data_IF_915992933830
#
_entry.id   IF_915992933830
#
_cell.length_a   1.000
_cell.length_b   1.000
_cell.length_c   1.000
_cell.angle_alpha   90.00
_cell.angle_beta   90.00
_cell.angle_gamma   90.00
#
_symmetry.space_group_name_H-M   'P 1'
#
loop_
_entity.id
_entity.type
_entity.pdbx_description
1 polymer ?
#
# COMPACT_ATOMS: atom_id res chain seq x y z
N UNK A 1 -10.31 -7.25 -2.50
CA UNK A 1 -9.21 -6.60 -3.10
C UNK A 1 -8.67 -6.90 -4.40
N UNK A 2 -8.62 -5.80 -5.54
CA UNK A 2 -8.14 -5.68 -6.69
C UNK A 2 -6.53 -5.16 -6.86
N UNK A 3 -6.01 -5.86 -7.98
CA UNK A 3 -4.75 -5.36 -8.18
C UNK A 3 -4.53 -4.37 -9.29
N UNK A 4 -3.66 -3.48 -8.91
CA UNK A 4 -4.13 -2.04 -9.90
C UNK A 4 -2.44 -2.11 -10.31
N UNK A 5 -2.59 -2.47 -11.53
CA UNK A 5 -1.11 -2.42 -12.48
C UNK A 5 -0.96 -1.42 -12.84
N UNK A 6 0.48 -0.11 -12.87
CA UNK A 6 0.75 0.54 -14.01
C UNK A 6 2.03 0.07 -13.96
N UNK A 7 2.37 0.98 -15.43
CA UNK A 7 3.80 0.99 -15.91
C UNK A 7 4.33 2.11 -16.30
N UNK A 8 5.42 2.67 -16.85
CA UNK A 8 5.80 3.52 -17.14
C UNK A 8 7.55 3.62 -17.49
N UNK A 9 7.89 3.95 -18.64
CA UNK A 9 9.05 4.15 -19.10
C UNK A 9 9.98 4.37 -18.54
N UNK A 10 10.90 3.82 -17.85
CA UNK A 10 12.27 4.17 -16.73
C UNK A 10 13.75 4.19 -17.53
N UNK A 11 14.09 5.50 -17.39
CA UNK A 11 15.54 5.54 -18.23
C UNK A 11 16.66 5.06 -16.83
N UNK A 12 17.65 4.45 -17.37
CA UNK A 12 18.67 4.19 -16.43
C UNK A 12 18.93 4.35 -15.29
N UNK A 13 19.10 6.02 -15.17
CA UNK A 13 19.45 6.56 -14.60
C UNK A 13 18.47 7.46 -13.36
N UNK A 14 17.42 6.58 -13.56
CA UNK A 14 16.18 6.69 -12.30
C UNK A 14 16.44 5.38 -11.90
N UNK A 15 17.03 5.60 -10.61
CA UNK A 15 17.04 4.61 -9.67
C UNK A 15 16.34 5.20 -7.77
N UNK A 16 16.44 3.69 -7.22
CA UNK A 16 15.97 4.30 -5.31
C UNK A 16 14.64 4.79 -5.34
N UNK A 17 14.48 6.03 -5.07
CA UNK A 17 13.78 6.46 -4.56
C UNK A 17 12.47 7.44 -5.69
N UNK A 18 13.85 7.40 -6.81
CA UNK A 18 13.02 8.31 -8.06
C UNK A 18 12.44 7.55 -9.17
N UNK A 19 12.17 5.95 -8.28
CA UNK A 19 11.69 5.10 -9.65
C UNK A 19 10.10 5.52 -9.33
N UNK A 20 9.42 5.79 -7.88
CA UNK A 20 8.22 6.26 -7.61
C UNK A 20 7.95 7.48 -8.35
N UNK A 21 8.55 8.86 -8.85
CA UNK A 21 8.24 10.08 -9.67
C UNK A 21 7.73 9.43 -11.25
N UNK A 22 8.19 8.22 -11.38
CA UNK A 22 8.08 8.29 -13.08
C UNK A 22 6.20 7.56 -13.03
N UNK A 23 5.98 6.72 -12.18
CA UNK A 23 4.78 6.39 -11.10
C UNK A 23 3.85 7.67 -11.09
N UNK A 24 4.23 8.67 -10.36
CA UNK A 24 3.16 9.48 -9.68
C UNK A 24 2.34 9.90 -10.97
N UNK A 25 2.73 10.47 -12.31
CA UNK A 25 2.00 11.04 -12.66
C UNK A 25 0.92 9.91 -13.72
N UNK A 26 1.28 8.99 -13.35
CA UNK A 26 0.51 7.84 -14.15
C UNK A 26 -0.74 6.92 -12.98
N UNK A 27 -0.82 7.54 -11.64
CA UNK A 27 -1.73 6.64 -10.92
C UNK A 27 -2.87 7.99 -10.45
N UNK A 28 -3.24 8.67 -10.54
CA UNK A 28 -4.43 9.25 -9.92
C UNK A 28 -4.63 8.60 -8.38
N UNK A 29 -4.41 7.18 -8.28
CA UNK A 29 -4.49 6.47 -7.40
C UNK A 29 -3.33 6.94 -6.35
N UNK A 30 -2.09 7.09 -6.51
CA UNK A 30 -1.23 7.54 -5.45
C UNK A 30 -1.36 9.07 -4.70
N UNK A 31 -2.03 10.12 -5.75
CA UNK A 31 -2.44 11.18 -4.52
C UNK A 31 -3.62 10.77 -3.88
N UNK A 32 -4.87 10.24 -4.57
CA UNK A 32 -5.77 9.86 -3.47
C UNK A 32 -5.20 9.10 -2.25
N UNK A 33 -4.38 8.16 -2.38
CA UNK A 33 -3.77 7.37 -1.06
C UNK A 33 -3.25 8.48 -0.20
N UNK A 34 -2.23 9.56 -0.85
CA UNK A 34 -1.59 10.36 -0.26
C UNK A 34 -1.98 11.36 0.20
N UNK A 35 -3.35 11.88 -0.06
CA UNK A 35 -4.46 12.69 0.79
C UNK A 35 -5.18 12.19 1.47
N UNK A 36 -5.34 10.77 1.90
CA UNK A 36 -6.56 10.11 2.87
C UNK A 36 -7.91 10.26 1.93
N UNK A 37 -8.17 10.22 0.51
CA UNK A 37 -9.09 10.38 0.21
C UNK A 37 -9.24 9.04 -1.16
N UNK A 38 -10.88 8.78 -0.55
CA UNK A 38 -11.45 7.59 -1.65
C UNK A 38 -10.95 7.89 -3.13
N UNK A 39 -11.56 6.73 -3.87
CA UNK A 39 -11.48 7.01 -5.22
C UNK A 39 -12.86 6.45 -5.84
N UNK A 40 -13.32 7.24 -6.69
CA UNK A 40 -14.61 6.35 -7.20
C UNK A 40 -13.91 5.64 -8.91
N UNK A 41 -14.57 4.70 -8.88
CA UNK A 41 -13.66 4.10 -10.18
C UNK A 41 -15.31 3.83 -11.09
N UNK A 42 -15.01 4.17 -12.51
CA UNK A 42 -16.37 3.91 -13.25
C UNK A 42 -15.83 2.96 -14.41
N UNK A 43 -16.06 1.67 -14.59
CA UNK A 43 -16.58 0.95 -15.47
C UNK A 43 -15.20 0.88 -15.83
N UNK A 44 -14.18 0.66 -14.82
CA UNK A 44 -12.76 0.48 -14.90
C UNK A 44 -12.71 -1.13 -15.69
N UNK A 45 -11.60 -1.29 -16.55
CA UNK A 45 -11.24 -2.61 -17.10
C UNK A 45 -10.70 -3.82 -16.66
N UNK A 46 -11.32 -4.64 -16.70
CA UNK A 46 -10.52 -5.86 -15.19
C UNK A 46 -10.40 -7.12 -16.36
N UNK A 47 -9.17 -7.60 -15.98
CA UNK A 47 -8.52 -8.84 -16.78
C UNK A 47 -10.06 -9.78 -16.34
N UNK A 48 -9.67 -11.01 -17.89
CA UNK A 48 -10.09 -12.66 -17.17
C UNK A 48 -9.71 -13.04 -15.41
N UNK A 49 -8.72 -12.42 -15.19
CA UNK A 49 -7.89 -12.77 -14.05
C UNK A 49 -8.38 -12.02 -12.60
N UNK A 50 -9.42 -11.22 -12.98
CA UNK A 50 -9.45 -10.13 -12.24
C UNK A 50 -8.59 -8.96 -11.46
N UNK A 51 -7.30 -8.67 -12.39
CA UNK A 51 -6.62 -7.28 -12.18
C UNK A 51 -7.55 -6.33 -12.60
N UNK A 52 -7.44 -5.13 -12.40
CA UNK A 52 -7.73 -3.95 -12.59
C UNK A 52 -6.65 -3.19 -13.35
N UNK A 53 -7.44 -2.90 -14.48
CA UNK A 53 -6.46 -2.01 -15.49
C UNK A 53 -6.59 -0.67 -15.65
N UNK A 54 -5.35 -0.20 -14.45
CA UNK A 54 -5.72 1.18 -14.46
C UNK A 54 -5.50 2.81 -15.51
N UNK A 55 -6.97 3.02 -15.16
CA UNK A 55 -7.29 3.77 -16.56
C UNK A 55 -7.82 5.33 -15.78
N UNK A 56 -6.94 6.51 -15.85
CA UNK A 56 -7.23 7.61 -14.91
C UNK A 56 -8.53 8.11 -15.38
N UNK A 57 -8.72 8.22 -16.69
CA UNK A 57 -10.03 8.69 -17.58
C UNK A 57 -11.21 8.30 -16.91
N UNK A 58 -10.84 7.01 -16.21
CA UNK A 58 -12.14 6.29 -15.39
C UNK A 58 -11.97 6.64 -13.89
N UNK A 59 -11.16 6.75 -13.37
CA UNK A 59 -10.68 7.41 -11.80
C UNK A 59 -11.12 8.72 -11.22
N UNK A 60 -11.93 8.74 -10.54
CA UNK A 60 -12.10 10.45 -9.66
C UNK A 60 -11.76 9.93 -8.02
N UNK A 61 -11.40 11.20 -7.74
CA UNK A 61 -10.90 11.61 -6.30
C UNK A 61 -12.11 11.46 -5.60
N UNK A 62 -12.43 10.97 -4.66
CA UNK A 62 -13.64 11.01 -3.92
C UNK A 62 -13.17 11.98 -2.40
N UNK A 63 -14.34 11.44 -1.48
CA UNK A 63 -14.51 12.31 -0.16
C UNK A 63 -13.04 11.94 0.34
N UNK A 64 -12.99 12.58 1.45
CA UNK A 64 -11.81 11.85 2.31
C UNK A 64 -12.52 10.65 3.13
N UNK A 65 -11.25 9.86 3.46
CA UNK A 65 -11.39 8.49 3.99
C UNK A 65 -10.79 8.12 4.99
N UNK A 66 -11.41 7.94 6.21
CA UNK A 66 -10.37 7.64 7.04
C UNK A 66 -10.18 5.42 7.12
N UNK A 67 -9.45 5.27 6.63
CA UNK A 67 -9.10 3.74 6.54
C UNK A 67 -9.59 2.83 7.55
N UNK A 68 -9.78 3.13 9.01
CA UNK A 68 -9.87 2.42 10.10
C UNK A 68 -11.78 2.14 10.19
N UNK A 69 -12.42 3.70 10.14
CA UNK A 69 -13.60 3.94 9.93
C UNK A 69 -13.98 3.23 8.74
N UNK A 70 -13.90 3.30 7.39
CA UNK A 70 -13.59 2.58 6.41
C UNK A 70 -13.59 0.67 6.15
N UNK A 71 -12.76 0.15 7.34
CA UNK A 71 -12.63 -0.98 7.32
C UNK A 71 -13.56 -1.48 8.12
N UNK A 72 -14.12 -0.91 9.69
CA UNK A 72 -15.18 -1.57 10.34
C UNK A 72 -16.16 -1.18 9.82
N UNK A 73 -16.51 -0.39 8.69
CA UNK A 73 -17.92 -0.74 7.95
C UNK A 73 -18.03 -1.73 6.65
N UNK A 74 -16.95 -1.63 6.16
CA UNK A 74 -16.38 -2.29 5.00
C UNK A 74 -16.20 -3.98 4.81
N UNK A 75 -15.56 -4.05 5.89
CA UNK A 75 -14.63 -5.12 5.97
C UNK A 75 -15.73 -6.56 6.67
N UNK A 76 -16.32 -6.40 7.15
CA UNK A 76 -17.64 -6.68 7.74
C UNK A 76 -18.62 -7.70 6.33
N UNK A 77 -18.74 -7.32 5.50
CA UNK A 77 -18.88 -7.71 4.21
C UNK A 77 -17.82 -8.01 3.35
N UNK A 78 -17.10 -8.01 3.53
CA UNK A 78 -15.53 -8.57 2.22
C UNK A 78 -15.73 -10.43 2.08
N UNK A 79 -15.94 -10.84 1.03
CA UNK A 79 -15.73 -12.18 0.72
C UNK A 79 -14.40 -12.49 0.44
N UNK A 80 -13.89 -13.37 0.35
CA UNK A 80 -12.68 -14.13 -0.13
C UNK A 80 -12.74 -14.12 -1.69
N UNK A 81 -11.95 -13.92 -2.70
CA UNK A 81 -12.15 -14.46 -3.82
C UNK A 81 -11.30 -15.94 -3.81
N UNK A 82 -12.55 -16.91 -4.95
CA UNK A 82 -12.06 -18.22 -4.85
C UNK A 82 -10.77 -17.90 -6.16
N UNK A 83 -9.94 -18.32 -5.47
CA UNK A 83 -8.64 -18.22 -6.45
C UNK A 83 -8.55 -19.82 -7.29
N UNK A 84 -8.46 -19.75 -8.43
CA UNK A 84 -7.82 -20.97 -9.02
C UNK A 84 -6.50 -21.15 -8.41
N UNK A 85 -5.78 -22.81 -8.28
CA UNK A 85 -4.57 -22.87 -7.87
C UNK A 85 -3.36 -22.37 -8.84
N UNK A 86 -3.73 -22.34 -10.09
CA UNK A 86 -2.41 -21.56 -10.95
C UNK A 86 -2.20 -20.23 -10.61
N UNK A 87 -3.69 -19.91 -10.23
CA UNK A 87 -3.40 -18.18 -10.17
C UNK A 87 -3.67 -17.70 -8.25
N UNK A 88 -3.28 -17.78 -7.64
CA UNK A 88 -2.33 -18.37 -6.74
C UNK A 88 -1.20 -17.27 -6.27
N UNK A 89 -1.51 -15.98 -6.35
CA UNK A 89 -0.81 -14.52 -5.78
C UNK A 89 -1.20 -14.26 -4.52
N UNK A 90 -0.61 -14.31 -3.63
CA UNK A 90 -0.20 -13.83 -2.21
C UNK A 90 -1.55 -12.57 -2.07
N UNK A 91 -1.22 -11.77 -2.59
CA UNK A 91 -2.83 -10.93 -2.94
C UNK A 91 -4.24 -11.36 -2.64
N UNK A 92 -4.47 -12.33 -3.52
CA UNK A 92 -6.15 -12.88 -4.36
C UNK A 92 -5.78 -13.93 -3.28
N UNK A 93 -5.25 -14.62 -2.43
CA UNK A 93 -5.52 -15.88 -1.63
C UNK A 93 -5.26 -14.72 -0.16
N UNK A 94 -5.19 -14.10 0.05
CA UNK A 94 -4.83 -13.27 1.71
C UNK A 94 -6.57 -12.33 1.67
N UNK A 95 -7.43 -12.95 2.81
CA UNK A 95 -8.18 -12.29 3.33
C UNK A 95 -8.15 -10.94 3.33
N UNK A 96 -8.72 -9.11 3.96
CA UNK A 96 -8.81 -8.30 4.09
C UNK A 96 -9.15 -8.66 5.71
N UNK A 97 -8.20 -7.79 6.61
CA UNK A 97 -9.00 -7.84 7.76
C UNK A 97 -8.97 -6.74 9.10
N UNK A 98 -9.67 -6.15 9.30
CA UNK A 98 -9.63 -5.24 10.73
C UNK A 98 -9.62 -6.10 12.25
N UNK A 99 -8.37 -5.81 12.52
CA UNK A 99 -8.17 -6.50 14.08
C UNK A 99 -8.08 -5.22 15.17
N UNK A 100 -8.43 -5.66 16.43
CA UNK A 100 -8.81 -4.94 17.15
C UNK A 100 -9.26 -5.88 18.52
N UNK A 101 -8.69 -5.56 19.73
CA UNK A 101 -8.55 -5.96 21.08
C UNK A 101 -7.79 -6.80 21.19
N UNK A 102 -6.25 -6.80 20.53
CA UNK A 102 -5.69 -7.70 20.72
C UNK A 102 -4.15 -6.96 21.02
N UNK A 103 -3.71 -8.01 22.38
CA UNK A 103 -2.16 -7.65 22.54
C UNK A 103 -1.02 -8.00 21.72
N UNK A 104 -0.24 -7.33 21.47
CA UNK A 104 1.41 -7.11 20.96
C UNK A 104 2.26 -7.75 22.03
N UNK A 105 2.82 -9.12 21.23
CA UNK A 105 4.55 -9.59 21.86
C UNK A 105 5.24 -10.28 21.10
N UNK A 106 6.51 -9.69 21.37
CA UNK A 106 7.91 -10.47 20.45
C UNK A 106 7.79 -11.93 21.31
N UNK A 107 8.27 -12.53 20.77
CA UNK A 107 8.69 -13.98 20.66
C UNK A 107 9.79 -14.60 19.64
N UNK A 108 10.75 -15.09 20.09
CA UNK A 108 12.15 -15.33 19.30
C UNK A 108 12.14 -14.28 18.39
N UNK A 109 12.31 -12.87 18.25
CA UNK A 109 12.41 -11.90 17.60
C UNK A 109 11.48 -11.77 16.23
N UNK A 110 9.82 -12.64 16.65
CA UNK A 110 8.89 -12.43 15.70
C UNK A 110 7.47 -11.82 16.50
N UNK A 111 6.87 -11.36 15.76
CA UNK A 111 6.01 -10.30 16.31
C UNK A 111 4.84 -10.89 16.24
N UNK A 112 3.72 -11.35 16.89
CA UNK A 112 2.78 -12.20 17.02
C UNK A 112 2.07 -11.18 17.56
N UNK A 113 0.54 -11.25 17.27
CA UNK A 113 -0.63 -10.51 17.98
C UNK A 113 -1.67 -11.99 18.75
N UNK A 114 -1.86 -11.68 20.28
CA UNK A 114 -2.40 -12.18 21.28
C UNK A 114 -4.17 -11.73 21.25
N UNK A 115 -5.00 -12.65 20.39
CA UNK A 115 -6.24 -12.10 19.52
C UNK A 115 -7.22 -13.37 20.74
N UNK A 116 -8.34 -12.69 21.19
CA UNK A 116 -9.26 -13.61 22.22
C UNK A 116 -8.19 -15.35 22.89
N UNK A 117 -7.38 -14.51 23.28
CA UNK A 117 -6.62 -16.17 23.08
C UNK A 117 -5.71 -17.25 22.56
N UNK A 118 -5.68 -16.35 21.45
CA UNK A 118 -5.11 -17.00 20.05
C UNK A 118 -3.99 -16.46 19.63
N UNK A 119 -2.71 -17.43 19.22
CA UNK A 119 -1.91 -16.65 18.85
C UNK A 119 -1.81 -16.58 17.21
N UNK A 120 -2.12 -14.83 16.77
CA UNK A 120 -1.40 -14.92 15.30
C UNK A 120 -0.14 -14.16 14.84
N UNK A 121 0.68 -14.97 14.24
CA UNK A 121 1.84 -14.28 14.16
C UNK A 121 1.45 -13.37 12.86
N UNK A 122 2.74 -12.25 12.83
CA UNK A 122 2.61 -11.31 12.34
C UNK A 122 3.69 -11.21 11.12
N UNK A 123 3.78 -10.89 10.06
CA UNK A 123 4.51 -10.72 8.92
C UNK A 123 5.01 -9.10 8.80
N UNK A 124 6.07 -9.28 9.71
CA UNK A 124 6.63 -7.91 9.47
C UNK A 124 8.12 -7.09 8.13
N UNK A 125 8.41 -8.50 7.67
CA UNK A 125 9.35 -8.53 6.93
C UNK A 125 8.61 -8.25 5.25
N UNK A 126 7.40 -7.78 5.36
CA UNK A 126 6.38 -7.68 3.94
C UNK A 126 6.46 -6.56 4.04
N UNK A 127 6.54 -5.56 5.30
CA UNK A 127 5.98 -4.46 5.54
C UNK A 127 7.36 -2.96 4.15
N UNK A 128 6.88 -2.45 3.42
CA UNK A 128 7.45 -1.50 2.34
C UNK A 128 8.12 -0.92 3.30
N UNK A 129 9.81 -0.86 3.06
CA UNK A 129 10.70 -0.43 3.99
C UNK A 129 10.98 0.81 3.27
N UNK A 130 10.25 1.34 2.23
CA UNK A 130 9.77 3.02 1.91
C UNK A 130 8.77 3.98 2.89
N UNK A 131 7.74 3.09 3.40
CA UNK A 131 6.60 3.71 3.99
C UNK A 131 6.67 3.73 5.30
N UNK A 132 6.06 4.98 6.67
CA UNK A 132 6.43 5.14 7.75
C UNK A 132 6.01 4.06 8.24
N UNK A 133 5.32 2.95 7.96
CA UNK A 133 4.77 1.80 8.81
C UNK A 133 6.54 1.00 9.39
N UNK A 134 6.41 0.87 10.29
CA UNK A 134 7.42 0.24 11.20
C UNK A 134 6.89 -1.13 11.88
N UNK A 135 7.77 -1.97 11.97
CA UNK A 135 7.57 -3.28 12.96
C UNK A 135 7.56 -2.50 14.53
N UNK A 136 8.13 -1.75 15.20
CA UNK A 136 8.00 -1.16 16.20
C UNK A 136 6.18 -0.06 16.46
N UNK A 137 5.99 0.07 14.91
CA UNK A 137 4.64 0.79 15.31
C UNK A 137 3.25 0.08 15.48
N UNK A 138 3.68 -1.33 15.07
CA UNK A 138 2.77 -2.36 14.50
C UNK A 138 2.83 -2.87 15.72
N UNK A 139 3.92 -3.24 16.85
CA UNK A 139 4.18 -3.75 18.15
C UNK A 139 3.71 -2.74 19.29
N UNK A 140 3.21 -1.33 18.79
CA UNK A 140 2.75 0.06 19.82
C UNK A 140 1.54 0.17 18.93
N UNK A 141 0.71 -0.98 18.25
CA UNK A 141 -0.54 -0.58 17.52
C UNK A 141 -1.31 -1.34 18.66
N UNK A 142 -2.70 -0.39 18.58
CA UNK A 142 -4.04 -1.28 19.02
C UNK A 142 -5.46 -1.64 18.39
N UNK A 143 -4.95 -1.80 16.80
CA UNK A 143 -5.89 -1.49 15.57
C UNK A 143 -5.26 -1.46 14.78
N UNK A 144 -5.34 -2.92 13.47
CA UNK A 144 -4.39 -3.15 12.25
C UNK A 144 -5.32 -3.69 11.78
N UNK A 145 -5.22 -3.07 10.14
CA UNK A 145 -5.79 -3.30 8.92
C UNK A 145 -4.51 -3.68 8.23
N UNK A 146 -5.20 -5.32 7.76
CA UNK A 146 -4.02 -5.94 6.98
C UNK A 146 -4.59 -6.97 6.27
N UNK A 147 -3.89 -8.27 5.58
CA UNK A 147 -4.05 -9.60 4.68
C UNK A 147 -3.37 -10.26 6.17
N UNK A 148 -4.76 -11.67 6.03
CA UNK A 148 -4.92 -12.52 6.86
C UNK A 148 -4.59 -13.57 5.71
N UNK A 149 -3.52 -14.51 6.05
CA UNK A 149 -3.24 -15.44 4.59
C UNK A 149 -2.79 -16.92 5.22
N UNK A 150 -3.46 -17.84 4.89
CA UNK A 150 -2.75 -19.28 5.50
C UNK A 150 -1.59 -19.44 4.70
N UNK A 151 -0.76 -19.62 5.58
CA UNK A 151 0.66 -19.86 4.57
C UNK A 151 1.87 -20.75 5.43
N UNK A 152 2.12 -22.05 5.02
CA UNK A 152 2.94 -22.77 5.51
C UNK A 152 2.69 -24.05 6.86
N UNK A 153 1.43 -23.99 7.06
CA UNK A 153 0.39 -24.73 7.70
C UNK A 153 -0.18 -23.90 9.29
N UNK A 154 0.27 -22.58 8.96
CA UNK A 154 -0.44 -20.85 9.87
C UNK A 154 -1.00 -20.07 9.58
N UNK A 155 -1.80 -19.19 10.00
CA UNK A 155 -2.37 -18.00 9.63
C UNK A 155 -1.36 -17.05 9.96
N UNK A 156 -1.11 -16.19 8.76
CA UNK A 156 0.00 -15.11 9.08
C UNK A 156 -0.43 -13.75 8.82
N UNK A 157 -0.61 -12.88 9.80
CA UNK A 157 -1.26 -11.62 9.16
C UNK A 157 0.16 -10.41 8.52
N UNK A 158 0.15 -9.85 7.44
CA UNK A 158 0.33 -9.13 7.26
C UNK A 158 0.28 -7.34 7.02
N UNK A 159 0.59 -6.92 7.93
CA UNK A 159 0.17 -5.65 8.46
C UNK A 159 -0.07 -4.58 6.91
N UNK A 160 -1.42 -3.76 6.92
CA UNK A 160 -1.19 -2.75 5.69
C UNK A 160 -1.32 -0.93 6.66
N UNK A 161 -1.98 -1.07 7.99
CA UNK A 161 -1.84 -0.42 8.32
C UNK A 161 -2.12 0.00 9.75
N UNK A 162 -1.74 0.86 10.73
CA UNK A 162 -2.05 0.86 12.15
C UNK A 162 -2.27 2.00 12.60
N UNK A 163 -3.41 1.92 14.07
CA UNK A 163 -3.46 2.97 14.98
C UNK A 163 -2.72 2.68 15.87
N UNK A 164 -1.52 3.85 16.27
CA UNK A 164 -1.33 4.27 17.54
C UNK A 164 -1.43 5.47 17.99
N UNK A 165 -1.03 5.18 19.31
CA UNK A 165 -1.21 6.68 20.16
C UNK A 165 0.29 7.56 19.94
N UNK A 166 0.00 8.71 20.07
CA UNK A 166 1.17 9.48 19.66
C UNK A 166 0.53 10.83 20.39
N UNK A 167 1.69 11.05 21.19
CA UNK A 167 1.23 12.35 22.46
C UNK A 167 -0.26 12.34 22.77
N UNK A 168 -1.14 11.41 23.08
CA UNK A 168 -2.02 11.10 24.16
C UNK A 168 -2.79 11.02 22.96
N UNK A 169 -2.86 11.08 21.50
CA UNK A 169 -4.03 11.06 20.73
C UNK A 169 -3.86 9.69 19.68
N UNK A 170 -4.55 9.10 19.48
CA UNK A 170 -4.53 8.14 17.97
C UNK A 170 -3.88 8.74 16.70
N UNK A 171 -3.34 7.50 16.23
CA UNK A 171 -2.84 8.10 14.97
C UNK A 171 -2.45 7.24 14.59
N UNK A 172 -3.01 6.94 12.47
CA UNK A 172 -2.64 5.85 12.06
C UNK A 172 -1.82 6.19 11.46
N UNK A 173 -1.19 4.91 10.87
CA UNK A 173 0.33 4.79 10.68
C UNK A 173 -0.36 3.87 9.16
N UNK A 174 0.22 4.26 7.87
CA UNK A 174 -0.08 3.33 6.51
C UNK A 174 1.39 3.54 6.17
N UNK A 175 1.02 2.04 5.60
CA UNK A 175 2.44 1.32 4.61
C UNK A 175 2.53 2.05 3.16
N UNK A 176 1.22 2.30 3.13
CA UNK A 176 0.87 3.18 1.50
C UNK A 176 1.38 4.69 1.48
N UNK A 177 1.82 5.71 2.77
CA UNK A 177 1.68 6.88 3.10
C UNK A 177 3.32 7.22 2.36
N UNK A 178 3.93 6.26 1.85
CA UNK A 178 5.01 7.09 0.91
C UNK A 178 4.09 7.64 -0.31
N UNK A 179 3.19 7.16 -0.75
CA UNK A 179 2.70 7.76 -2.16
C UNK A 179 2.62 9.57 -2.32
N UNK A 180 2.73 9.85 -0.92
CA UNK A 180 2.95 11.47 -1.15
C UNK A 180 4.03 11.86 -0.95
N UNK A 181 5.44 10.79 -0.73
CA UNK A 181 6.64 11.43 -0.57
C UNK A 181 7.27 10.70 0.74
N UNK A 182 8.50 10.91 0.40
CA UNK A 182 9.36 10.39 1.75
C UNK A 182 9.38 11.13 2.55
N UNK A 183 9.32 11.26 3.81
CA UNK A 183 9.63 12.79 4.77
C UNK A 183 11.07 12.98 4.86
N UNK A 184 12.13 11.12 4.74
CA UNK A 184 13.07 11.94 4.75
C UNK A 184 14.33 12.88 4.00
N UNK A 185 14.81 13.67 4.53
CA UNK A 185 15.55 14.95 3.62
C UNK A 185 16.71 14.18 2.39
N UNK A 186 17.25 13.03 2.62
CA UNK A 186 18.12 12.56 1.44
C UNK A 186 17.00 11.82 0.45
N UNK A 187 16.01 11.23 0.93
CA UNK A 187 15.33 11.05 -0.01
C UNK A 187 14.58 11.66 -0.59
N UNK A 188 14.18 13.15 -0.29
CA UNK A 188 13.47 14.31 -1.04
C UNK A 188 14.41 14.59 -1.93
N UNK A 189 16.03 14.76 -1.37
CA UNK A 189 16.90 15.24 -2.49
C UNK A 189 17.21 14.36 -3.82
N UNK A 190 16.93 12.99 -3.38
CA UNK A 190 16.79 11.71 -4.26
C UNK A 190 15.93 12.06 -5.55
N UNK A 191 14.88 11.93 -4.62
CA UNK A 191 13.51 12.41 -5.55
C UNK A 191 13.52 13.56 -6.88
N UNK A 192 13.92 14.82 -5.98
CA UNK A 192 14.28 15.83 -6.72
C UNK A 192 14.83 15.55 -7.83
N UNK A 193 16.25 15.01 -7.70
CA UNK A 193 16.99 14.81 -8.91
C UNK A 193 16.51 14.15 -9.78
N UNK A 194 15.69 12.83 -9.53
CA UNK A 194 15.41 12.14 -10.56
C UNK A 194 14.19 12.59 -11.58
N UNK A 195 13.62 13.32 -10.83
CA UNK A 195 12.64 14.53 -11.33
C UNK A 195 13.03 15.83 -12.45
N UNK A 196 14.27 15.84 -11.93
CA UNK A 196 15.22 16.97 -13.01
C UNK A 196 15.81 16.18 -14.23
N UNK A 197 16.42 15.19 -13.80
CA UNK A 197 16.22 14.04 -14.86
C UNK A 197 15.53 13.55 -16.13
N UNK A 198 14.50 13.47 -15.53
CA UNK A 198 13.51 13.00 -16.53
C UNK A 198 13.24 14.75 -17.36
N UNK A 199 12.81 15.38 -16.50
CA UNK A 199 12.58 17.15 -17.12
C UNK A 199 13.36 16.64 -18.06
N UNK A 200 14.88 16.95 -18.15
CA UNK A 200 15.78 17.04 -19.50
C UNK A 200 15.92 15.48 -20.03
N UNK A 201 15.32 14.79 -20.18
CA UNK A 201 15.23 13.78 -20.94
C UNK A 201 14.06 14.34 -21.75
N UNK A 202 13.10 14.21 -21.15
CA UNK A 202 11.65 14.23 -21.97
C UNK A 202 12.15 15.84 -22.83
N UNK A 203 12.70 17.02 -22.77
CA UNK A 203 12.65 17.83 -23.32
C UNK A 203 14.05 17.63 -24.64
N UNK A 204 14.50 16.71 -24.30
CA UNK A 204 15.30 16.52 -25.64
C UNK A 204 14.93 15.70 -26.47
N UNK A 205 14.06 14.17 -25.64
CA UNK A 205 13.03 13.63 -26.71
C UNK A 205 12.61 14.24 -27.31
N UNK A 206 11.49 15.17 -26.89
CA UNK A 206 10.57 16.28 -27.24
C UNK A 206 11.50 16.93 -29.13
N UNK A 207 12.35 17.32 -28.72
CA UNK A 207 13.35 17.90 -29.67
C UNK A 207 13.56 17.27 -30.65
N UNK A 208 14.11 16.15 -30.59
CA UNK A 208 14.27 14.61 -31.20
C UNK A 208 13.00 14.44 -32.32
N UNK A 209 11.99 14.20 -31.82
CA UNK A 209 10.59 13.80 -32.21
C UNK A 209 9.99 15.18 -33.06
N UNK A 210 10.41 16.37 -32.87
CA UNK A 210 10.09 17.10 -34.03
C UNK A 210 11.08 17.40 -35.19
N UNK A 211 11.34 16.69 -35.33
CA UNK A 211 12.08 16.65 -36.48
C UNK A 211 11.70 15.58 -37.79
#
# INVERSE_FOLDING_TARGET
LVRAGVSAPKPDTVVGAGLWQLLRPRMSLLGAVSEGRSMELDAMPVTAEEDLVWDDERARTGEPADPFATARVRLSAATAARVAPLDRHPVRIAAPVLLEGYGAHSEEGRLAFDLAGQRLAVDTDRIPAAGPLTPEAVAASHACVGLLRWDAGEFLLQPLAVETTVRKKTAAVHAGAWAGGTTDKAGVRAEKAATDAVAVLRERAGRLLRK
#
